data_IF_934631637828
#
_entry.id   IF_934631637828
#
_cell.length_a   1.000
_cell.length_b   1.000
_cell.length_c   1.000
_cell.angle_alpha   90.00
_cell.angle_beta   90.00
_cell.angle_gamma   90.00
#
_symmetry.space_group_name_H-M   'P 1'
#
loop_
_entity.id
_entity.type
_entity.pdbx_description
1 polymer ?
#
# COMPACT_ATOMS: atom_id res chain seq x y z
N UNK A 1 14.52 -3.80 -20.03
CA UNK A 1 13.66 -3.65 -19.64
C UNK A 1 12.09 -5.00 -19.98
N UNK A 2 12.00 -5.89 -19.35
CA UNK A 2 11.27 -7.25 -20.37
C UNK A 2 9.80 -7.26 -19.47
N UNK A 3 8.68 -6.55 -19.73
CA UNK A 3 7.36 -6.74 -19.26
C UNK A 3 6.94 -7.79 -19.70
N UNK A 4 6.44 -8.52 -17.88
CA UNK A 4 5.88 -10.09 -18.34
C UNK A 4 4.37 -9.67 -17.67
N UNK A 5 3.43 -11.16 -18.46
CA UNK A 5 2.07 -10.96 -17.80
C UNK A 5 2.32 -11.55 -16.55
N UNK A 6 1.43 -11.87 -15.14
CA UNK A 6 1.27 -12.58 -14.62
C UNK A 6 -0.56 -12.79 -13.68
N UNK A 7 -0.16 -14.00 -13.80
CA UNK A 7 -1.72 -14.78 -13.45
C UNK A 7 -2.37 -13.94 -12.29
N UNK A 8 -1.52 -13.90 -11.13
CA UNK A 8 -1.15 -13.62 -10.00
C UNK A 8 -0.28 -12.67 -9.62
N UNK A 9 -0.44 -11.61 -8.76
CA UNK A 9 0.18 -10.83 -8.53
C UNK A 9 -0.06 -10.00 -6.89
N UNK A 10 0.93 -10.35 -5.55
CA UNK A 10 0.40 -9.82 -4.45
C UNK A 10 1.58 -9.09 -4.57
N UNK A 11 0.96 -7.42 -4.36
CA UNK A 11 2.47 -6.22 -3.99
C UNK A 11 2.78 -6.81 -2.42
N UNK A 12 3.83 -6.50 -1.99
CA UNK A 12 4.95 -6.80 -0.85
C UNK A 12 4.98 -4.87 -0.28
N UNK A 13 4.17 -3.93 -1.62
CA UNK A 13 4.41 -2.39 -0.90
C UNK A 13 3.66 -1.85 0.10
N UNK A 14 3.88 -1.54 1.38
CA UNK A 14 3.36 -1.38 2.47
C UNK A 14 1.96 -0.33 1.74
N UNK A 15 1.10 -0.38 2.51
CA UNK A 15 -0.29 0.82 2.17
C UNK A 15 0.57 2.28 3.48
N UNK A 16 1.18 3.12 2.60
CA UNK A 16 1.41 4.65 3.15
C UNK A 16 0.19 4.92 4.06
N UNK A 17 -0.82 4.75 3.20
CA UNK A 17 -2.02 5.65 3.86
C UNK A 17 -2.40 5.32 5.03
N UNK A 18 -2.27 3.88 4.76
CA UNK A 18 -3.16 2.62 6.68
C UNK A 18 -1.86 2.87 7.55
N UNK A 19 -0.48 2.84 7.04
CA UNK A 19 0.53 3.30 8.60
C UNK A 19 0.40 4.62 8.77
N UNK A 20 0.40 5.87 7.69
CA UNK A 20 0.46 7.04 8.19
C UNK A 20 -1.19 7.39 9.45
N UNK A 21 -2.09 6.94 8.63
CA UNK A 21 -3.23 6.96 9.06
C UNK A 21 -3.70 6.15 10.49
N UNK A 22 -3.17 4.80 10.96
CA UNK A 22 -3.05 4.19 11.99
C UNK A 22 -2.20 5.00 12.95
N UNK A 23 -0.80 5.55 12.64
CA UNK A 23 -0.29 6.58 13.44
C UNK A 23 -0.61 7.78 13.98
N UNK A 24 -1.49 8.50 13.19
CA UNK A 24 -2.11 9.54 13.46
C UNK A 24 -3.54 9.55 14.48
N UNK A 25 -3.94 8.46 14.09
CA UNK A 25 -5.39 8.20 15.07
C UNK A 25 -5.38 7.49 16.37
N UNK A 26 -4.38 6.75 16.48
CA UNK A 26 -3.71 5.96 17.56
C UNK A 26 -4.84 3.83 17.76
N UNK A 27 -5.62 4.30 16.31
CA UNK A 27 -5.98 3.20 16.34
C UNK A 27 -5.13 2.15 16.36
N UNK A 28 -5.02 0.47 16.23
CA UNK A 28 -4.16 -0.45 16.24
C UNK A 28 -4.95 -1.67 16.08
N UNK A 29 -4.65 -2.95 15.95
CA UNK A 29 -4.87 -4.05 15.36
C UNK A 29 -5.64 -3.92 14.16
N UNK A 30 -6.95 -4.69 14.22
CA UNK A 30 -7.86 -5.01 13.00
C UNK A 30 -8.45 -3.84 12.20
N UNK A 31 -7.50 -2.73 12.63
CA UNK A 31 -8.16 -1.61 11.81
C UNK A 31 -7.16 -1.75 10.81
N UNK A 32 -7.78 -0.90 9.29
CA UNK A 32 -7.37 -1.16 7.78
C UNK A 32 -8.36 0.11 7.08
N UNK A 33 -7.48 0.56 6.21
CA UNK A 33 -7.61 1.50 5.32
C UNK A 33 -9.01 1.33 4.17
N UNK A 34 -9.72 2.10 4.56
CA UNK A 34 -11.22 2.18 3.78
C UNK A 34 -11.36 3.03 2.76
N UNK A 35 -10.90 4.32 2.78
CA UNK A 35 -11.13 5.53 1.83
C UNK A 35 -10.34 6.79 1.98
N UNK A 36 -10.02 6.89 0.48
CA UNK A 36 -9.15 8.22 0.71
C UNK A 36 -9.98 9.32 -0.33
N UNK A 37 -10.06 10.55 -0.02
CA UNK A 37 -10.55 11.75 -0.81
C UNK A 37 -9.68 12.46 -0.95
N UNK A 38 -8.72 13.26 -2.03
CA UNK A 38 -7.72 14.26 -2.44
C UNK A 38 -8.01 15.47 -2.29
N UNK A 39 -8.12 16.56 -1.37
CA UNK A 39 -8.42 17.77 -1.31
C UNK A 39 -6.91 18.94 -1.84
N UNK A 40 -6.75 19.26 -2.69
CA UNK A 40 -5.51 19.74 -2.82
C UNK A 40 -4.48 19.17 -2.69
N UNK A 41 -3.56 19.41 -1.71
CA UNK A 41 -2.45 19.03 -1.33
C UNK A 41 -2.08 17.95 -0.10
N UNK A 42 -3.45 17.79 0.42
CA UNK A 42 -3.80 16.49 1.04
C UNK A 42 -4.52 16.09 1.29
N UNK A 43 -4.79 14.36 1.82
CA UNK A 43 -5.74 13.48 1.72
C UNK A 43 -6.41 13.39 2.61
N UNK A 44 -8.22 13.54 2.88
CA UNK A 44 -8.60 12.91 3.92
C UNK A 44 -8.79 11.44 3.84
N UNK A 45 -8.21 10.87 4.44
CA UNK A 45 -8.01 9.20 5.17
C UNK A 45 -8.79 8.80 6.24
N UNK A 46 -9.61 7.20 5.63
CA UNK A 46 -10.43 6.78 6.52
C UNK A 46 -9.52 5.46 6.84
N UNK A 47 -9.83 5.31 7.61
CA UNK A 47 -9.95 3.80 8.27
C UNK A 47 -10.67 3.11 9.16
N UNK A 48 -10.85 1.73 8.92
CA UNK A 48 -12.00 1.20 9.64
C UNK A 48 -11.88 -0.06 10.70
N UNK A 49 -12.75 -1.04 11.42
CA UNK A 49 -12.20 -1.91 11.98
C UNK A 49 -12.22 -3.36 10.34
N UNK A 50 -11.62 -4.10 10.09
CA UNK A 50 -11.64 -5.18 9.25
C UNK A 50 -11.43 -5.92 9.73
N UNK A 51 -12.42 -6.95 9.48
CA UNK A 51 -13.18 -8.46 9.47
C UNK A 51 -13.01 -9.67 8.60
N UNK A 52 -12.56 -10.63 8.40
CA UNK A 52 -13.55 -11.61 7.34
C UNK A 52 -14.79 -11.91 7.65
N UNK A 53 -15.68 -11.63 6.70
CA UNK A 53 -17.11 -12.07 6.60
C UNK A 53 -17.18 -13.61 7.23
N UNK A 54 -18.18 -13.80 8.05
CA UNK A 54 -18.24 -14.96 8.33
C UNK A 54 -19.29 -16.10 7.76
N UNK A 55 -19.97 -15.62 7.12
CA UNK A 55 -20.86 -16.49 6.26
C UNK A 55 -20.96 -15.80 4.83
N UNK A 56 -22.02 -16.81 3.74
CA UNK A 56 -22.32 -16.16 2.71
C UNK A 56 -21.43 -16.81 1.28
N UNK A 57 -21.91 -16.12 0.02
CA UNK A 57 -20.93 -15.88 -1.15
C UNK A 57 -19.19 -15.44 -0.94
N UNK A 58 -19.73 -14.48 0.17
CA UNK A 58 -18.46 -13.60 0.29
C UNK A 58 -17.64 -13.93 1.51
N UNK A 59 -17.60 -15.01 1.74
CA UNK A 59 -17.24 -15.74 3.17
C UNK A 59 -15.73 -15.18 3.00
N UNK A 60 -14.75 -15.22 3.94
CA UNK A 60 -13.65 -14.80 4.06
C UNK A 60 -12.75 -13.49 3.56
N UNK A 61 -13.96 -13.02 2.66
CA UNK A 61 -13.58 -11.62 2.00
C UNK A 61 -13.39 -10.38 3.35
N UNK A 62 -12.88 -9.67 3.14
CA UNK A 62 -12.15 -8.21 3.94
C UNK A 62 -13.32 -7.70 3.80
N UNK A 63 -13.92 -7.00 5.14
CA UNK A 63 -14.99 -6.51 5.15
C UNK A 63 -15.49 -5.43 5.91
N UNK A 64 -15.47 -3.99 5.93
CA UNK A 64 -15.23 -2.97 6.93
C UNK A 64 -16.47 -2.55 7.64
N UNK A 65 -16.24 -2.70 9.19
CA UNK A 65 -17.35 -2.50 10.02
C UNK A 65 -17.16 -1.35 11.17
N UNK A 66 -18.21 -1.15 11.73
CA UNK A 66 -18.19 0.24 12.77
C UNK A 66 -17.63 1.14 11.66
N UNK A 67 -17.95 2.43 12.63
CA UNK A 67 -17.68 4.02 12.81
C UNK A 67 -16.13 4.37 11.78
N UNK A 68 -16.07 5.08 10.92
CA UNK A 68 -14.73 5.03 10.33
C UNK A 68 -14.25 6.74 11.07
N UNK A 69 -13.25 6.37 11.68
CA UNK A 69 -11.98 7.63 12.07
C UNK A 69 -11.19 7.84 10.65
N UNK A 70 -11.50 9.56 10.78
CA UNK A 70 -10.65 9.94 9.44
C UNK A 70 -9.41 10.55 10.21
N UNK A 71 -8.73 11.29 9.68
CA UNK A 71 -7.19 11.78 9.54
C UNK A 71 -6.99 12.83 8.55
N UNK A 72 -6.62 13.72 8.25
CA UNK A 72 -6.00 14.60 6.86
C UNK A 72 -4.66 14.12 6.95
N UNK A 73 -3.76 13.33 5.83
CA UNK A 73 -2.48 13.10 5.14
C UNK A 73 -1.99 13.96 4.43
N UNK A 74 -0.85 14.83 4.17
CA UNK A 74 0.12 15.05 3.89
C UNK A 74 0.78 14.45 3.01
N UNK A 75 1.68 14.95 1.46
CA UNK A 75 2.53 14.31 0.59
C UNK A 75 4.05 14.36 1.32
N UNK A 76 4.06 15.70 2.64
CA UNK A 76 5.26 15.03 3.07
C UNK A 76 5.16 13.93 4.41
N UNK A 77 3.96 13.45 5.05
CA UNK A 77 4.18 12.77 5.78
C UNK A 77 3.85 11.12 4.92
N UNK A 78 3.14 11.06 4.15
CA UNK A 78 3.65 9.88 3.17
C UNK A 78 5.09 9.64 2.77
N UNK A 79 5.90 10.49 2.63
CA UNK A 79 7.38 10.52 2.12
C UNK A 79 8.35 10.42 3.54
N UNK A 80 7.76 10.60 4.37
CA UNK A 80 8.48 10.38 5.86
C UNK A 80 7.95 9.29 5.89
N UNK A 81 7.14 8.50 5.96
CA UNK A 81 6.93 6.95 6.21
C UNK A 81 7.63 6.16 5.50
N UNK A 82 7.67 6.40 3.62
CA UNK A 82 8.52 5.57 2.92
C UNK A 82 9.99 5.74 3.26
N UNK A 83 10.42 6.96 3.52
CA UNK A 83 11.73 6.98 4.15
C UNK A 83 12.06 5.95 5.41
N UNK A 84 11.11 6.14 5.99
CA UNK A 84 11.42 5.40 7.83
C UNK A 84 11.26 4.07 7.29
N UNK A 85 10.83 3.67 6.65
CA UNK A 85 10.10 2.09 5.94
C UNK A 85 12.00 1.96 4.99
N UNK A 86 12.44 2.67 4.10
CA UNK A 86 13.84 2.18 3.65
C UNK A 86 14.87 2.34 4.72
N UNK A 87 14.70 3.37 5.83
CA UNK A 87 15.88 3.38 6.93
C UNK A 87 15.79 1.99 7.52
N UNK A 88 14.53 1.49 7.94
CA UNK A 88 14.14 0.26 8.90
C UNK A 88 14.80 -0.99 8.09
N UNK A 89 13.99 -0.60 6.95
CA UNK A 89 14.34 -2.59 6.14
C UNK A 89 15.22 -2.59 5.44
N UNK A 90 16.01 -1.74 4.89
CA UNK A 90 16.85 -1.34 3.50
C UNK A 90 15.94 -1.64 2.43
N UNK A 91 14.87 -2.08 2.23
CA UNK A 91 13.99 -2.41 1.43
C UNK A 91 13.45 -1.09 0.42
N UNK A 92 13.17 -1.20 -0.87
CA UNK A 92 13.08 -0.05 -2.05
C UNK A 92 11.48 0.06 -1.20
N UNK A 93 11.14 1.57 -1.23
CA UNK A 93 9.90 1.47 -0.73
C UNK A 93 8.40 1.54 -1.78
N UNK A 94 8.82 1.55 -2.86
CA UNK A 94 8.06 1.65 -3.95
C UNK A 94 7.33 -0.04 -4.45
N UNK A 95 8.25 -1.07 -4.39
CA UNK A 95 8.43 -2.72 -4.36
C UNK A 95 8.22 -2.99 -2.87
N UNK A 96 8.12 -3.07 -1.87
CA UNK A 96 8.55 -3.67 -0.46
C UNK A 96 9.60 -4.77 -0.75
N UNK A 97 10.90 -4.42 -1.73
CA UNK A 97 11.61 -5.15 -1.05
C UNK A 97 11.87 -6.59 -2.79
N UNK A 98 10.50 -6.50 -3.34
CA UNK A 98 10.47 -7.58 -4.36
C UNK A 98 11.47 -7.18 -5.53
N UNK A 99 12.11 -6.07 -6.17
CA UNK A 99 12.71 -5.76 -7.14
C UNK A 99 11.61 -5.48 -8.43
N UNK A 100 9.55 -5.85 -8.07
CA UNK A 100 9.31 -5.83 -9.24
C UNK A 100 8.08 -4.83 -8.87
N UNK A 101 7.35 -4.13 -10.08
CA UNK A 101 6.64 -3.22 -9.75
C UNK A 101 5.42 -3.61 -11.10
N UNK A 102 4.14 -3.56 -10.57
CA UNK A 102 2.73 -3.87 -11.17
C UNK A 102 2.63 -2.47 -12.25
N UNK A 103 2.35 -2.37 -13.34
CA UNK A 103 2.52 -1.44 -14.18
C UNK A 103 0.85 -1.37 -14.76
N UNK A 104 0.30 -2.63 -14.84
CA UNK A 104 -1.08 -2.58 -15.10
C UNK A 104 -1.81 -3.82 -14.86
N UNK A 105 -2.81 -4.00 -14.99
CA UNK A 105 -3.87 -5.42 -14.81
C UNK A 105 -4.63 -5.44 -16.45
N UNK A 106 -5.02 -6.36 -16.67
CA UNK A 106 -5.66 -6.66 -18.00
C UNK A 106 -6.61 -8.41 -17.68
N UNK A 107 -7.88 -7.89 -17.43
CA UNK A 107 -8.57 -9.41 -17.65
C UNK A 107 -8.47 -10.10 -18.17
N UNK A 108 -7.92 -10.30 -19.20
CA UNK A 108 -7.35 -11.37 -19.96
C UNK A 108 -6.17 -11.98 -19.91
N UNK A 109 -5.39 -10.77 -19.88
CA UNK A 109 -3.74 -11.07 -19.53
C UNK A 109 -3.08 -11.39 -18.37
N UNK A 110 -3.84 -10.86 -17.16
CA UNK A 110 -3.58 -10.53 -15.68
C UNK A 110 -2.79 -9.13 -15.55
N UNK A 111 -2.19 -9.31 -14.56
CA UNK A 111 -1.12 -7.94 -14.39
C UNK A 111 0.34 -8.21 -15.07
N UNK A 112 0.54 -6.67 -15.61
CA UNK A 112 1.55 -6.68 -16.44
C UNK A 112 2.49 -6.03 -14.90
N UNK A 113 3.86 -7.07 -15.01
CA UNK A 113 4.78 -6.74 -14.28
C UNK A 113 6.01 -6.37 -15.38
N UNK A 114 6.71 -5.04 -14.31
CA UNK A 114 8.11 -4.35 -14.69
C UNK A 114 9.19 -4.49 -13.50
N UNK A 115 10.26 -4.43 -13.99
CA UNK A 115 11.57 -3.84 -13.29
C UNK A 115 10.85 -2.59 -12.27
N UNK A 116 10.98 -2.42 -11.14
CA UNK A 116 11.10 -1.58 -10.54
C UNK A 116 11.93 -0.53 -10.60
N UNK A 117 11.08 1.11 -11.20
CA UNK A 117 12.53 2.01 -11.66
C UNK A 117 12.53 2.58 -10.83
N UNK A 118 12.24 2.90 -9.40
CA UNK A 118 12.96 3.36 -8.47
C UNK A 118 14.53 2.35 -8.01
N UNK A 119 14.66 1.62 -7.79
CA UNK A 119 15.85 0.04 -7.29
C UNK A 119 15.91 -0.61 -8.09
N UNK A 120 16.03 0.37 -9.72
CA UNK A 120 16.52 -1.02 -10.40
C UNK A 120 16.57 -2.16 -10.89
N UNK A 121 15.50 -2.65 -10.38
CA UNK A 121 15.08 -4.39 -10.27
C UNK A 121 15.82 -5.06 -8.77
N UNK A 122 17.10 -3.70 -7.99
CA UNK A 122 17.52 -5.01 -7.05
C UNK A 122 16.67 -4.82 -5.56
N UNK A 123 15.27 -4.15 -5.68
CA UNK A 123 14.48 -4.06 -4.54
C UNK A 123 15.39 -3.81 -2.94
N UNK A 124 16.45 -3.32 -3.12
CA UNK A 124 16.82 -2.13 -2.42
C UNK A 124 16.61 -1.27 -2.22
N UNK A 125 16.39 -0.28 -1.09
CA UNK A 125 16.31 1.39 -1.26
C UNK A 125 17.98 1.39 -1.71
N UNK A 126 17.66 2.85 -2.62
CA UNK A 126 19.03 3.47 -3.11
C UNK A 126 19.37 4.32 -1.92
N UNK A 127 20.85 3.69 -1.64
CA UNK A 127 22.07 4.86 -0.35
C UNK A 127 21.78 6.05 -1.24
N UNK A 128 20.81 6.94 -0.36
CA UNK A 128 21.04 8.64 -0.40
C UNK A 128 22.35 8.61 -0.53
N UNK A 129 22.79 9.33 -1.48
CA UNK A 129 24.24 9.56 -1.27
C UNK A 129 24.31 11.33 -0.94
#
# INVERSE_FOLDING_TARGET
MVKRYVQEWKSETPNWFEIVAKEKTGVRGDWAFCSSCRYGDYFLVGVRQARPRKSGPNKGKRMFFGEEVKCVITHEELRKAEIRYEAATGNCHNCGGSGLYCWGHSMVEGFLIDECRLCVGTGKAKVQA
#
